data_IF_345261042956
#
_entry.id   IF_345261042956
#
_cell.length_a   1.000
_cell.length_b   1.000
_cell.length_c   1.000
_cell.angle_alpha   90.00
_cell.angle_beta   90.00
_cell.angle_gamma   90.00
#
_symmetry.space_group_name_H-M   'P 1'
#
loop_
_entity.id
_entity.type
_entity.pdbx_description
1 polymer ?
#
# COMPACT_ATOMS: atom_id res chain seq x y z
N UNK A 1 30.22 -3.55 -4.54
CA UNK A 1 29.10 -2.90 -5.71
C UNK A 1 29.24 -1.41 -5.15
N UNK A 2 28.65 -0.48 -6.01
CA UNK A 2 28.34 0.84 -6.19
C UNK A 2 26.94 0.52 -6.24
N UNK A 3 25.81 0.67 -5.24
CA UNK A 3 24.79 0.64 -5.35
C UNK A 3 24.49 1.97 -6.13
N UNK A 4 24.16 2.18 -7.25
CA UNK A 4 22.86 3.01 -7.97
C UNK A 4 22.19 2.71 -7.75
N UNK A 5 21.12 3.71 -6.80
CA UNK A 5 19.58 3.63 -6.45
C UNK A 5 19.24 4.22 -7.20
N UNK A 6 18.23 3.72 -7.89
CA UNK A 6 17.46 3.88 -8.57
C UNK A 6 15.85 5.45 -8.27
N UNK A 7 16.44 5.58 -8.79
CA UNK A 7 15.16 7.01 -8.49
C UNK A 7 13.89 6.30 -8.73
N UNK A 8 12.84 6.72 -7.50
CA UNK A 8 11.53 6.19 -7.96
C UNK A 8 11.14 7.07 -8.85
N UNK A 9 10.41 6.20 -9.63
CA UNK A 9 9.47 7.24 -10.80
C UNK A 9 8.45 8.33 -9.87
N UNK A 10 8.25 9.77 -11.21
CA UNK A 10 7.23 10.41 -10.48
C UNK A 10 6.05 10.32 -10.01
N UNK A 11 5.24 10.48 -9.56
CA UNK A 11 4.13 10.57 -9.07
C UNK A 11 3.11 10.77 -10.36
N UNK A 12 2.57 9.63 -10.52
CA UNK A 12 1.30 9.94 -11.83
C UNK A 12 -0.40 10.46 -11.11
N UNK A 13 -0.33 10.43 -9.96
CA UNK A 13 -1.41 11.04 -9.17
C UNK A 13 -0.74 12.02 -8.59
N UNK A 14 -2.00 13.63 -8.36
CA UNK A 14 -1.82 14.74 -7.45
C UNK A 14 -2.25 14.58 -6.23
N UNK A 15 -1.20 15.27 -5.57
CA UNK A 15 -2.04 15.15 -3.54
C UNK A 15 -3.26 15.73 -3.42
N UNK A 16 -4.02 16.57 -4.25
CA UNK A 16 -5.54 16.58 -4.27
C UNK A 16 -6.83 15.64 -4.81
N UNK A 17 -5.67 14.39 -6.12
CA UNK A 17 -6.44 13.25 -5.83
C UNK A 17 -6.49 12.23 -4.83
N UNK A 18 -5.04 12.11 -4.40
CA UNK A 18 -4.78 11.31 -3.23
C UNK A 18 -5.54 11.11 -2.33
N UNK A 19 -5.64 12.85 -2.16
CA UNK A 19 -6.35 13.27 -0.75
C UNK A 19 -7.68 12.81 -0.76
N UNK A 20 -8.60 12.81 -2.11
CA UNK A 20 -9.80 12.38 -2.62
C UNK A 20 -10.20 10.97 -2.53
N UNK A 21 -8.95 10.38 -2.98
CA UNK A 21 -8.97 8.90 -2.58
C UNK A 21 -8.94 8.34 -1.74
N UNK A 22 -8.43 8.71 -0.26
CA UNK A 22 -8.27 8.41 0.96
C UNK A 22 -9.97 8.17 1.54
N UNK A 23 -10.64 9.08 0.70
CA UNK A 23 -12.36 8.63 1.37
C UNK A 23 -12.86 7.42 0.69
N UNK A 24 -12.10 6.64 -0.23
CA UNK A 24 -12.49 5.64 -0.90
C UNK A 24 -12.18 4.49 -0.65
N UNK A 25 -13.07 3.04 0.25
CA UNK A 25 -12.59 1.85 0.80
C UNK A 25 -11.68 1.43 -0.38
N UNK A 26 -10.92 0.55 0.18
CA UNK A 26 -10.17 -0.96 -0.62
C UNK A 26 -10.59 -1.37 -1.77
N UNK A 27 -11.95 -2.00 -0.84
CA UNK A 27 -12.82 -2.63 -1.51
C UNK A 27 -13.23 -2.32 -3.02
N UNK A 28 -13.53 -0.87 -2.93
CA UNK A 28 -13.68 -0.53 -4.52
C UNK A 28 -12.73 -0.13 -5.32
N UNK A 29 -11.65 -0.47 -5.06
CA UNK A 29 -10.31 -0.37 -5.97
C UNK A 29 -9.92 -1.43 -6.26
N UNK A 30 -10.14 -2.47 -5.69
CA UNK A 30 -10.29 -4.10 -6.34
C UNK A 30 -11.56 -3.87 -6.97
N UNK A 31 -12.52 -3.83 -6.73
CA UNK A 31 -13.62 -3.79 -7.95
C UNK A 31 -13.40 -3.20 -9.21
N UNK A 32 -12.86 -2.04 -8.88
CA UNK A 32 -13.11 -1.31 -9.99
C UNK A 32 -11.74 -1.80 -10.85
N UNK A 33 -10.11 -2.62 -10.22
CA UNK A 33 -9.69 -3.14 -11.13
C UNK A 33 -9.45 -4.37 -11.78
N UNK A 34 -10.59 -5.26 -10.64
CA UNK A 34 -11.22 -6.48 -11.30
C UNK A 34 -12.30 -6.42 -12.71
N UNK A 35 -13.31 -5.41 -12.66
CA UNK A 35 -14.49 -5.37 -13.09
C UNK A 35 -14.17 -4.44 -14.40
N UNK A 36 -13.33 -3.53 -14.55
CA UNK A 36 -12.96 -2.35 -15.71
C UNK A 36 -11.73 -2.65 -16.33
N UNK A 37 -10.45 -2.87 -15.53
CA UNK A 37 -9.18 -3.43 -15.83
C UNK A 37 -8.70 -4.74 -16.20
N UNK A 38 -9.95 -5.38 -15.66
CA UNK A 38 -9.41 -7.09 -15.88
C UNK A 38 -8.43 -7.69 -15.16
N UNK A 39 -8.21 -7.20 -13.87
CA UNK A 39 -6.86 -7.76 -12.65
C UNK A 39 -7.62 -8.84 -12.14
N UNK A 40 -7.15 -9.96 -11.86
CA UNK A 40 -7.26 -11.22 -10.92
C UNK A 40 -6.76 -10.18 -9.34
N UNK A 41 -8.14 -10.14 -8.85
CA UNK A 41 -7.69 -9.75 -7.19
C UNK A 41 -6.39 -10.13 -6.56
N UNK A 42 -6.23 -11.76 -6.72
CA UNK A 42 -5.38 -12.33 -6.09
C UNK A 42 -3.80 -11.88 -6.38
N UNK A 43 -3.51 -11.13 -7.33
CA UNK A 43 -2.61 -10.33 -8.54
C UNK A 43 -2.42 -9.24 -8.01
N UNK A 44 -2.92 -8.24 -6.83
CA UNK A 44 -3.32 -6.71 -6.41
C UNK A 44 -3.28 -6.64 -4.55
N UNK A 45 -3.90 -7.89 -4.51
CA UNK A 45 -4.76 -7.80 -2.98
C UNK A 45 -3.77 -8.38 -1.85
N UNK A 46 -2.81 -7.94 -0.80
CA UNK A 46 -2.58 -8.54 -0.14
C UNK A 46 -3.32 -9.09 1.32
N UNK A 47 -3.74 -10.36 1.55
CA UNK A 47 -4.59 -11.00 2.36
C UNK A 47 -4.44 -11.28 3.61
N UNK A 48 -2.89 -11.39 3.61
CA UNK A 48 -2.72 -11.56 5.47
C UNK A 48 -2.22 -10.49 5.57
N UNK A 49 -2.20 -8.97 5.20
CA UNK A 49 -0.90 -7.63 5.86
C UNK A 49 -3.07 -6.96 6.15
N UNK A 50 -2.32 -6.86 7.61
CA UNK A 50 -3.33 -6.22 8.54
C UNK A 50 -2.91 -5.00 9.24
N UNK A 51 -3.69 -4.10 9.20
CA UNK A 51 -3.45 -2.92 9.90
C UNK A 51 -3.08 -3.38 11.43
N UNK A 52 -1.46 -2.72 11.74
CA UNK A 52 -1.25 -3.10 13.52
C UNK A 52 -1.11 -1.77 14.23
N UNK A 53 -1.33 -0.30 13.28
CA UNK A 53 -2.42 0.44 14.39
C UNK A 53 -3.77 1.35 13.66
N UNK A 54 -4.06 2.06 14.17
CA UNK A 54 -5.06 2.98 14.08
C UNK A 54 -4.36 3.64 13.11
N UNK A 55 -5.48 4.93 12.17
CA UNK A 55 -5.12 5.98 11.61
C UNK A 55 -6.06 5.57 10.59
N UNK A 56 -5.12 7.44 9.42
CA UNK A 56 -5.93 7.36 8.15
C UNK A 56 -5.91 6.24 7.01
N UNK A 57 -6.61 5.97 6.23
CA UNK A 57 -6.16 5.60 5.39
C UNK A 57 -5.31 5.86 4.14
N UNK A 58 -4.29 4.96 3.32
CA UNK A 58 -3.13 5.20 2.51
C UNK A 58 -3.41 5.16 1.22
N UNK A 59 -3.12 6.53 0.56
CA UNK A 59 -3.08 6.53 -0.94
C UNK A 59 -1.72 7.20 -1.24
N UNK A 60 -0.66 6.15 -1.52
CA UNK A 60 0.86 6.45 -1.42
C UNK A 60 1.46 6.18 -2.56
N UNK A 61 2.62 5.79 -3.30
CA UNK A 61 3.81 5.85 -4.32
C UNK A 61 4.65 4.69 -3.21
N UNK A 62 5.43 4.01 -3.51
CA UNK A 62 6.04 2.38 -3.09
C UNK A 62 6.87 3.08 -3.45
N UNK A 63 7.76 3.08 -2.48
CA UNK A 63 9.12 2.79 -2.16
C UNK A 63 9.88 1.77 -1.69
N UNK A 64 10.16 0.80 -2.44
CA UNK A 64 10.46 -1.13 -2.25
C UNK A 64 11.79 -0.99 -2.01
N UNK A 65 11.81 -2.14 -0.92
CA UNK A 65 13.06 -2.81 0.09
C UNK A 65 13.24 -4.41 0.07
N UNK A 66 13.76 -4.94 -0.70
CA UNK A 66 13.92 -6.29 -0.73
C UNK A 66 14.48 -7.27 0.22
N UNK A 67 14.41 -8.26 1.40
CA UNK A 67 15.44 -8.66 2.00
C UNK A 67 15.70 -10.03 1.79
N UNK A 68 16.99 -10.79 1.71
CA UNK A 68 17.39 -12.47 1.99
C UNK A 68 17.40 -12.53 2.75
N UNK A 69 17.57 -14.02 2.72
CA UNK A 69 18.22 -15.00 4.71
C UNK A 69 19.10 -14.34 4.82
N UNK A 70 19.23 -14.04 6.41
CA UNK A 70 20.47 -14.07 6.51
C UNK A 70 21.68 -15.09 6.63
N UNK A 71 22.98 -15.08 6.03
CA UNK A 71 23.98 -15.62 5.92
C UNK A 71 25.45 -14.98 6.12
N UNK A 72 26.22 -15.15 7.02
CA UNK A 72 27.52 -14.49 7.27
C UNK A 72 28.63 -13.97 6.21
N UNK A 73 28.59 -14.62 5.11
CA UNK A 73 29.25 -14.08 4.15
C UNK A 73 28.60 -13.31 3.28
N UNK A 74 27.11 -13.47 3.18
CA UNK A 74 25.93 -12.40 2.46
C UNK A 74 26.30 -11.14 3.30
N UNK A 75 26.18 -11.04 4.73
CA UNK A 75 26.26 -10.00 5.31
C UNK A 75 27.35 -9.17 5.92
N UNK A 76 28.13 -9.82 4.94
CA UNK A 76 29.89 -9.13 5.46
C UNK A 76 29.57 -8.57 3.79
N UNK A 77 29.18 -9.41 3.11
CA UNK A 77 29.64 -8.48 1.72
C UNK A 77 28.52 -7.19 1.44
N UNK A 78 27.58 -7.30 2.52
CA UNK A 78 26.74 -5.82 2.27
C UNK A 78 27.17 -4.77 2.76
N UNK A 79 26.61 -2.95 2.29
CA UNK A 79 26.52 -2.11 2.74
C UNK A 79 26.48 -2.20 4.15
N UNK A 80 26.81 -1.63 5.04
CA UNK A 80 25.88 -1.50 6.55
C UNK A 80 26.02 0.29 7.04
N UNK A 81 25.11 -0.01 8.18
CA UNK A 81 25.25 1.30 8.30
C UNK A 81 24.02 2.36 7.73
N UNK A 82 24.75 3.33 7.96
CA UNK A 82 24.13 4.45 6.73
C UNK A 82 24.03 3.98 5.29
N UNK A 83 25.02 3.36 4.53
CA UNK A 83 24.97 2.73 3.55
C UNK A 83 24.00 1.53 2.99
N UNK A 84 23.55 0.95 3.86
CA UNK A 84 22.45 -0.31 4.04
C UNK A 84 21.03 0.19 3.22
N UNK A 85 20.98 -0.50 2.44
CA UNK A 85 19.67 -0.78 1.24
C UNK A 85 18.66 -0.20 1.85
N UNK A 86 18.64 -0.36 3.04
CA UNK A 86 17.00 -0.35 4.24
C UNK A 86 17.11 1.40 4.02
N UNK A 87 17.82 1.93 5.09
CA UNK A 87 18.44 3.31 5.10
C UNK A 87 18.31 3.85 4.07
N UNK A 88 19.16 3.60 2.68
CA UNK A 88 19.11 4.51 1.55
C UNK A 88 17.83 4.64 1.07
N UNK A 89 16.51 3.35 0.82
CA UNK A 89 15.40 3.85 0.92
C UNK A 89 14.56 4.75 1.56
N UNK A 90 14.54 5.24 2.76
CA UNK A 90 14.03 6.18 3.70
C UNK A 90 14.65 7.48 3.24
N UNK A 91 15.61 7.21 3.02
CA UNK A 91 16.45 8.55 1.97
C UNK A 91 15.86 9.29 0.81
N UNK A 92 15.23 8.23 -0.05
CA UNK A 92 14.73 8.76 -1.29
C UNK A 92 13.48 8.97 -1.06
N UNK A 93 12.82 8.36 -0.12
CA UNK A 93 11.33 8.54 -0.15
C UNK A 93 11.12 9.69 1.04
N UNK A 94 9.67 10.35 0.47
CA UNK A 94 9.26 11.22 1.23
C UNK A 94 7.73 11.29 1.69
N UNK A 95 7.05 12.66 1.30
CA UNK A 95 5.82 13.20 1.45
C UNK A 95 4.94 12.38 0.73
N UNK A 96 3.75 11.37 0.43
CA UNK A 96 3.30 10.65 -0.49
C UNK A 96 3.86 9.65 -0.90
N UNK A 97 4.95 8.98 -0.18
CA UNK A 97 5.58 7.59 -0.47
C UNK A 97 4.99 6.95 1.19
N UNK A 98 4.77 5.62 0.43
CA UNK A 98 4.73 4.33 1.74
C UNK A 98 6.29 3.67 1.50
N UNK A 99 7.04 3.30 2.27
CA UNK A 99 7.68 2.12 2.30
C UNK A 99 7.02 0.24 2.24
N UNK A 100 7.48 -0.37 1.02
CA UNK A 100 6.77 -1.18 1.20
C UNK A 100 8.20 -2.37 0.79
N UNK A 101 7.97 -3.28 2.34
CA UNK A 101 8.98 -4.43 2.55
C UNK A 101 8.89 -5.76 2.71
N UNK A 102 9.85 -6.61 1.35
CA UNK A 102 9.48 -8.10 1.35
C UNK A 102 10.13 -8.72 2.34
N UNK A 103 9.54 -8.79 3.32
CA UNK A 103 10.38 -9.68 4.63
C UNK A 103 9.86 -11.18 4.72
N UNK A 104 10.22 -11.33 3.09
CA UNK A 104 10.21 -13.35 2.79
C UNK A 104 9.25 -13.73 3.71
N UNK A 105 7.87 -12.98 3.67
CA UNK A 105 6.48 -13.89 4.05
C UNK A 105 7.15 -14.06 5.57
N UNK A 106 7.93 -14.00 6.30
CA UNK A 106 8.09 -14.10 8.01
C UNK A 106 7.71 -12.93 8.77
N UNK A 107 6.66 -13.68 9.61
CA UNK A 107 6.26 -13.00 10.96
C UNK A 107 7.19 -12.89 12.07
N UNK A 108 8.25 -13.66 12.37
CA UNK A 108 9.42 -14.02 13.04
C UNK A 108 10.86 -12.98 12.42
N UNK A 109 10.65 -12.31 11.24
CA UNK A 109 11.31 -10.93 11.19
C UNK A 109 10.77 -9.71 11.67
N UNK A 110 11.71 -9.24 13.01
CA UNK A 110 11.11 -7.55 12.60
C UNK A 110 11.96 -6.84 11.70
N UNK A 111 11.24 -6.09 11.00
CA UNK A 111 11.50 -5.10 10.20
C UNK A 111 12.02 -3.54 10.67
N UNK A 112 11.60 -3.63 12.04
CA UNK A 112 11.81 -2.31 12.50
C UNK A 112 11.14 -2.13 13.59
N UNK A 113 11.42 -1.01 14.44
CA UNK A 113 10.73 -0.62 15.34
C UNK A 113 11.32 0.67 15.47
N UNK A 114 11.29 1.37 16.93
CA UNK A 114 10.77 2.81 17.47
C UNK A 114 12.20 3.82 16.06
N UNK A 115 13.57 3.10 16.71
CA UNK A 115 14.33 3.82 16.03
C UNK A 115 14.17 4.37 14.95
N UNK A 116 13.92 3.09 13.73
CA UNK A 116 13.95 3.27 12.20
C UNK A 116 12.72 3.87 11.85
N UNK A 117 11.27 4.08 12.80
CA UNK A 117 10.01 5.08 12.22
C UNK A 117 9.86 6.17 13.06
N UNK A 118 11.25 6.48 13.33
CA UNK A 118 11.30 7.94 13.99
C UNK A 118 11.85 8.70 12.64
N UNK A 119 12.89 7.77 12.05
CA UNK A 119 13.39 8.04 10.72
C UNK A 119 11.98 8.47 9.37
N UNK A 120 11.53 7.72 9.34
CA UNK A 120 10.19 7.69 8.46
C UNK A 120 9.57 8.60 8.74
N UNK A 121 8.87 9.28 9.89
CA UNK A 121 8.55 10.39 10.81
C UNK A 121 8.51 11.58 9.98
N UNK A 122 10.77 11.59 10.45
CA UNK A 122 11.55 12.63 10.11
C UNK A 122 11.63 12.99 8.46
N UNK A 123 11.47 11.70 7.95
CA UNK A 123 11.17 12.18 6.18
C UNK A 123 9.70 12.26 5.62
N UNK A 124 8.33 12.56 6.46
CA UNK A 124 6.91 12.60 6.30
C UNK A 124 6.70 11.66 5.29
N UNK A 125 7.26 10.27 5.09
CA UNK A 125 6.51 8.95 4.48
C UNK A 125 5.14 8.45 5.44
N UNK A 126 4.39 8.48 3.97
CA UNK A 126 2.86 8.28 5.16
C UNK A 126 2.43 6.96 5.77
N UNK A 127 3.11 5.98 5.21
CA UNK A 127 3.33 4.98 6.32
C UNK A 127 4.40 3.24 5.45
N UNK A 128 3.55 2.32 6.06
CA UNK A 128 4.93 0.56 5.68
C UNK A 128 3.70 -0.15 5.51
N UNK A 129 4.06 -0.59 4.48
CA UNK A 129 3.55 -1.82 4.33
C UNK A 129 4.77 -3.06 4.22
N UNK A 130 4.47 -4.12 5.10
CA UNK A 130 5.20 -5.43 4.65
C UNK A 130 4.97 -6.76 5.05
N UNK A 131 5.57 -7.87 4.54
CA UNK A 131 5.35 -9.16 4.59
C UNK A 131 5.87 -9.37 6.16
N UNK A 132 6.09 -8.84 7.46
CA UNK A 132 7.11 -8.96 8.38
C UNK A 132 6.44 -8.68 9.41
N UNK A 133 7.07 -8.77 10.71
CA UNK A 133 6.60 -8.81 11.84
C UNK A 133 7.31 -7.13 12.35
N UNK A 134 6.67 -5.86 12.94
CA UNK A 134 7.24 -5.04 13.77
C UNK A 134 7.05 -4.85 15.42
N UNK A 135 7.89 -4.14 15.74
CA UNK A 135 8.09 -4.13 17.24
C UNK A 135 7.68 -2.42 17.83
N UNK A 136 8.06 -2.49 18.84
CA UNK A 136 7.90 -1.04 19.75
C UNK A 136 7.09 -0.39 19.32
N UNK A 137 5.43 -1.05 18.87
CA UNK A 137 4.42 -0.55 18.61
C UNK A 137 4.24 0.69 19.17
N UNK A 138 3.89 0.59 20.40
CA UNK A 138 3.26 1.84 21.86
C UNK A 138 4.04 3.25 21.33
N UNK A 139 5.75 2.58 20.85
CA UNK A 139 6.65 4.35 20.27
C UNK A 139 6.18 4.45 19.35
N UNK A 140 5.97 3.51 18.43
CA UNK A 140 5.76 3.77 16.89
C UNK A 140 4.54 4.51 16.57
N UNK A 141 3.15 4.29 17.38
CA UNK A 141 1.81 5.51 17.37
C UNK A 141 1.98 6.62 17.74
N UNK A 142 3.13 7.17 18.37
CA UNK A 142 2.86 8.58 18.81
C UNK A 142 3.74 9.04 17.42
N UNK A 143 3.97 8.38 16.02
CA UNK A 143 4.87 8.98 14.96
C UNK A 143 3.27 9.45 13.96
N UNK A 144 2.31 9.06 14.04
CA UNK A 144 1.71 9.20 13.03
C UNK A 144 1.50 8.54 11.70
N UNK A 145 2.18 7.48 11.67
CA UNK A 145 2.65 6.53 10.72
C UNK A 145 1.70 5.34 10.30
N UNK A 146 0.96 5.12 9.65
CA UNK A 146 0.35 3.75 9.26
C UNK A 146 0.82 2.68 8.96
N UNK A 147 1.10 1.51 9.82
CA UNK A 147 1.39 0.38 9.40
C UNK A 147 0.40 -0.36 9.38
N UNK A 148 1.01 -1.43 7.96
CA UNK A 148 0.47 -3.13 7.55
C UNK A 148 1.53 -3.76 7.85
N UNK A 149 1.39 -5.01 8.35
CA UNK A 149 2.28 -6.26 7.99
C UNK A 149 1.75 -7.71 8.51
N UNK A 150 2.23 -8.65 9.20
CA UNK A 150 1.99 -9.59 9.50
C UNK A 150 1.43 -9.91 11.04
N UNK A 151 1.98 -9.10 11.55
CA UNK A 151 1.83 -9.00 13.49
C UNK A 151 3.08 -8.05 14.09
N UNK A 152 2.77 -8.30 15.26
CA UNK A 152 4.39 -7.46 16.14
C UNK A 152 4.82 -8.91 16.60
N UNK A 153 6.40 -8.10 17.03
CA UNK A 153 6.94 -9.16 16.89
C UNK A 153 8.02 -8.48 18.09
N UNK A 154 8.86 -9.53 19.42
CA UNK A 154 9.81 -8.76 19.51
C UNK A 154 10.95 -9.61 19.65
N UNK A 155 10.93 -10.05 18.31
CA UNK A 155 12.14 -10.67 17.51
C UNK A 155 13.47 -9.97 17.21
N UNK A 156 14.31 -10.24 16.71
CA UNK A 156 15.37 -9.41 16.22
C UNK A 156 15.58 -9.74 14.62
N UNK A 157 15.05 -8.93 13.82
CA UNK A 157 15.22 -8.81 12.40
C UNK A 157 16.27 -9.33 11.54
N UNK A 158 17.63 -8.66 11.89
CA UNK A 158 18.88 -9.20 11.46
C UNK A 158 19.10 -10.52 11.93
N UNK A 159 18.96 -11.20 12.68
CA UNK A 159 18.73 -12.63 12.73
C UNK A 159 18.17 -13.46 11.63
N UNK A 160 17.05 -13.00 11.11
CA UNK A 160 16.50 -13.71 9.94
C UNK A 160 16.38 -13.20 8.43
N UNK A 161 16.27 -12.30 8.37
CA UNK A 161 17.30 -11.20 6.92
C UNK A 161 18.00 -10.32 7.28
N UNK A 162 18.65 -10.15 5.64
CA UNK A 162 19.71 -9.05 5.39
C UNK A 162 18.78 -8.26 4.65
N UNK A 163 18.81 -6.94 4.00
CA UNK A 163 18.17 -5.85 3.38
C UNK A 163 19.52 -5.96 2.23
N UNK A 164 19.01 -6.33 0.58
CA UNK A 164 19.81 -6.59 -0.35
C UNK A 164 19.72 -5.79 -1.41
N UNK A 165 17.96 -5.17 -1.51
CA UNK A 165 18.08 -3.60 -2.62
C UNK A 165 17.12 -2.75 -1.87
N UNK A 166 17.14 -1.81 -2.78
CA UNK A 166 16.62 -0.43 -2.76
C UNK A 166 15.93 0.25 -4.38
N UNK A 167 14.48 0.10 -3.83
CA UNK A 167 14.02 0.33 -5.25
C UNK A 167 13.55 -0.67 -6.22
N UNK A 168 14.31 -1.80 -6.21
CA UNK A 168 14.06 -2.56 -7.16
C UNK A 168 12.45 -3.58 -7.07
N UNK A 169 12.08 -4.67 -7.80
CA UNK A 169 10.93 -4.93 -7.44
C UNK A 169 10.56 -6.23 -6.20
N UNK A 170 9.94 -5.74 -5.91
CA UNK A 170 9.70 -6.98 -4.84
C UNK A 170 8.00 -7.97 -4.72
N UNK A 171 8.40 -9.07 -3.64
CA UNK A 171 6.95 -9.84 -3.67
C UNK A 171 6.83 -9.53 -2.46
N UNK A 172 5.56 -8.69 -1.79
CA UNK A 172 4.86 -8.55 -0.33
C UNK A 172 3.33 -9.44 -0.63
N UNK A 173 3.16 -10.23 0.47
CA UNK A 173 2.29 -10.98 0.68
C UNK A 173 1.95 -12.04 -0.89
N UNK A 174 2.91 -12.58 -1.39
CA UNK A 174 2.55 -12.83 -2.43
C UNK A 174 2.22 -11.93 -3.91
N UNK A 175 2.27 -10.54 -3.94
CA UNK A 175 1.45 -9.83 -4.62
C UNK A 175 3.12 -8.87 -5.32
N UNK A 176 3.30 -8.67 -6.68
CA UNK A 176 4.15 -8.50 -7.11
C UNK A 176 4.04 -6.94 -6.78
N UNK A 177 5.04 -5.98 -6.20
CA UNK A 177 5.05 -4.14 -5.97
C UNK A 177 6.61 -4.10 -7.10
N UNK A 178 6.47 -3.17 -7.99
CA UNK A 178 7.23 -2.35 -8.54
C UNK A 178 7.38 -1.14 -7.97
N UNK A 179 8.45 -0.21 -7.91
CA UNK A 179 9.08 0.91 -7.77
C UNK A 179 8.05 1.86 -8.45
N UNK A 180 7.36 2.85 -7.20
CA UNK A 180 6.44 3.66 -7.63
C UNK A 180 4.79 3.04 -8.37
N UNK A 181 4.63 1.80 -7.95
CA UNK A 181 3.41 1.95 -7.97
C UNK A 181 2.68 2.42 -6.54
N UNK A 182 0.81 2.65 -6.93
CA UNK A 182 0.39 3.33 -5.59
C UNK A 182 -0.16 1.92 -5.12
N UNK A 183 -0.16 1.93 -3.40
CA UNK A 183 -0.77 1.53 -2.57
C UNK A 183 -1.69 2.31 -1.77
N UNK A 184 -2.75 1.43 -1.81
CA UNK A 184 -4.21 2.37 -1.61
C UNK A 184 -4.51 1.05 -0.01
N UNK A 185 -4.37 1.56 0.79
CA UNK A 185 -4.71 0.47 2.24
C UNK A 185 -5.57 1.09 3.19
N UNK A 186 -6.37 0.53 3.86
CA UNK A 186 -7.29 0.96 5.13
C UNK A 186 -7.54 -0.81 6.20
N UNK A 187 -8.38 -0.51 6.40
CA UNK A 187 -8.61 -1.56 7.69
C UNK A 187 -8.90 -2.89 7.26
N UNK A 188 -9.53 -3.21 5.89
CA UNK A 188 -9.67 -4.08 5.23
C UNK A 188 -8.70 -4.64 4.29
N UNK A 189 -7.81 -3.90 3.93
CA UNK A 189 -6.53 -4.76 3.53
C UNK A 189 -5.62 -3.99 2.53
N UNK A 190 -4.60 -4.27 1.83
CA UNK A 190 -3.60 -3.44 0.91
C UNK A 190 -3.63 -4.17 -0.41
N UNK A 191 -4.26 -2.72 -0.87
CA UNK A 191 -4.27 -2.99 -2.52
C UNK A 191 -3.19 -2.57 -3.35
N UNK A 192 -2.39 -3.30 -4.57
CA UNK A 192 -1.61 -2.40 -5.45
C UNK A 192 -2.08 -1.88 -6.27
N UNK A 193 -1.60 -0.66 -6.96
CA UNK A 193 -2.21 0.01 -8.30
C UNK A 193 -1.14 0.01 -9.42
N UNK A 194 -0.63 -0.60 -10.15
CA UNK A 194 -0.03 -0.32 -11.17
C UNK A 194 0.31 1.09 -11.80
N UNK A 195 1.48 1.83 -11.46
CA UNK A 195 2.18 2.73 -11.92
C UNK A 195 0.95 3.68 -12.98
N UNK A 196 1.46 2.53 -14.12
CA UNK A 196 0.75 2.75 -15.26
C UNK A 196 -0.43 3.21 -16.13
N UNK A 197 -1.47 2.56 -15.32
CA UNK A 197 -2.67 2.75 -15.14
C UNK A 197 -3.88 3.93 -14.19
N UNK A 198 -2.67 4.30 -12.68
CA UNK A 198 -2.77 4.90 -11.85
C UNK A 198 -3.88 5.78 -11.81
N UNK A 199 -3.53 6.65 -12.99
CA UNK A 199 -4.29 7.93 -13.30
C UNK A 199 -5.68 7.37 -13.65
N UNK A 200 -5.89 6.85 -14.81
CA UNK A 200 -7.35 5.80 -15.22
C UNK A 200 -8.25 5.11 -13.60
N UNK A 201 -7.15 4.67 -13.06
CA UNK A 201 -8.02 4.00 -11.75
C UNK A 201 -8.49 4.70 -10.59
N UNK A 202 -7.80 6.24 -10.42
CA UNK A 202 -8.28 7.12 -9.92
C UNK A 202 -9.33 7.43 -10.43
N UNK A 203 -9.66 7.32 -11.64
CA UNK A 203 -11.09 8.33 -12.32
C UNK A 203 -12.03 7.15 -12.05
N UNK A 204 -11.76 5.86 -12.07
CA UNK A 204 -12.83 5.07 -12.18
C UNK A 204 -13.09 4.92 -10.98
N UNK A 205 -12.35 5.02 -9.60
CA UNK A 205 -12.63 4.33 -8.30
C UNK A 205 -13.32 5.52 -7.85
N UNK A 206 -13.25 7.14 -8.19
CA UNK A 206 -14.13 8.20 -7.80
C UNK A 206 -15.51 7.99 -8.04
N UNK A 207 -15.68 7.63 -9.52
CA UNK A 207 -16.74 7.34 -9.97
C UNK A 207 -17.77 6.23 -9.32
N UNK A 208 -16.80 5.21 -9.58
CA UNK A 208 -17.44 3.62 -8.79
C UNK A 208 -18.09 4.30 -7.24
N UNK A 209 -17.64 5.38 -6.70
CA UNK A 209 -17.75 5.65 -5.16
C UNK A 209 -18.63 6.33 -5.38
N UNK A 210 -18.71 7.40 -6.17
CA UNK A 210 -20.40 8.20 -6.26
C UNK A 210 -21.16 7.15 -6.79
N UNK A 211 -21.16 6.23 -7.33
CA UNK A 211 -22.63 5.58 -8.19
C UNK A 211 -22.73 4.32 -6.76
N UNK A 212 -21.80 4.03 -6.42
CA UNK A 212 -22.51 3.02 -4.61
C UNK A 212 -23.09 4.02 -4.04
N UNK A 213 -22.92 5.39 -3.66
CA UNK A 213 -23.12 6.80 -2.80
C UNK A 213 -24.64 6.70 -3.61
N UNK A 214 -24.59 6.91 -4.87
CA UNK A 214 -26.69 6.77 -5.09
C UNK A 214 -27.40 5.90 -5.22
N UNK A 215 -26.42 4.61 -5.37
CA UNK A 215 -27.41 2.64 -5.33
C UNK A 215 -27.74 3.15 -3.94
N UNK A 216 -26.98 3.63 -2.75
CA UNK A 216 -27.25 3.42 -1.34
C UNK A 216 -28.07 4.53 -0.85
N UNK A 217 -28.58 6.05 -2.00
CA UNK A 217 -29.73 6.93 -1.29
C UNK A 217 -30.36 6.34 -2.03
N UNK A 218 -30.89 5.61 -3.15
CA UNK A 218 -31.81 5.37 -3.82
C UNK A 218 -32.14 3.98 -3.09
N UNK A 219 -31.96 2.95 -2.54
CA UNK A 219 -32.01 1.81 -2.06
C UNK A 219 -33.04 2.09 -0.84
N UNK A 220 -32.43 3.37 -0.03
CA UNK A 220 -33.21 4.04 0.96
C UNK A 220 -34.00 4.64 1.10
N UNK A 221 -34.53 5.54 0.08
CA UNK A 221 -35.35 6.29 -0.26
C UNK A 221 -36.80 5.63 -1.00
N UNK A 222 -35.99 4.51 -1.45
CA UNK A 222 -37.94 3.69 -2.20
C UNK A 222 -37.80 2.53 -1.69
N UNK A 223 -37.00 2.21 -0.62
CA UNK A 223 -37.15 0.68 0.04
C UNK A 223 -36.79 -0.59 -0.82
N UNK A 224 -35.68 -0.57 -1.36
CA UNK A 224 -35.38 -1.19 -2.58
C UNK A 224 -34.78 -2.60 -1.97
N UNK A 225 -35.05 -3.87 -2.58
CA UNK A 225 -33.75 -4.60 -2.25
C UNK A 225 -32.21 -4.29 -3.52
N UNK A 226 -31.21 -4.92 -3.05
CA UNK A 226 -29.84 -4.13 -3.11
C UNK A 226 -29.43 -4.74 -4.66
N UNK A 227 -30.62 -6.04 -5.34
CA UNK A 227 -30.30 -6.69 -6.34
C UNK A 227 -31.02 -5.74 -7.89
N UNK A 228 -31.61 -4.81 -7.04
CA UNK A 228 -32.51 -3.78 -8.23
C UNK A 228 -30.92 -3.32 -8.66
N UNK A 229 -29.85 -2.61 -7.77
CA UNK A 229 -28.68 -2.04 -8.56
C UNK A 229 -27.68 -2.16 -8.49
N UNK A 230 -27.46 -3.49 -7.56
CA UNK A 230 -25.86 -3.77 -7.09
C UNK A 230 -25.91 -5.35 -7.42
N UNK A 231 -24.94 -6.00 -7.44
CA UNK A 231 -23.94 -5.61 -8.58
C UNK A 231 -23.83 -4.59 -9.25
N UNK A 232 -23.69 -3.66 -9.59
CA UNK A 232 -23.97 -2.41 -10.66
C UNK A 232 -23.15 -3.20 -12.09
N UNK A 233 -24.51 -2.72 -12.99
CA UNK A 233 -24.44 -3.22 -14.29
C UNK A 233 -24.18 -2.07 -15.30
N UNK A 234 -24.51 -2.27 -16.91
CA UNK A 234 -24.33 -1.52 -17.91
C UNK A 234 -25.27 -0.80 -17.62
N UNK A 235 -26.22 -0.97 -17.36
CA UNK A 235 -27.79 -0.36 -16.67
C UNK A 235 -27.83 0.51 -15.95
N UNK A 236 -27.59 0.28 -14.85
CA UNK A 236 -27.08 0.64 -13.85
C UNK A 236 -26.61 2.09 -13.61
N UNK A 237 -25.19 1.88 -14.10
CA UNK A 237 -24.46 3.25 -14.85
C UNK A 237 -25.15 4.05 -15.67
N UNK A 238 -25.66 3.50 -16.84
CA UNK A 238 -26.54 4.19 -17.72
C UNK A 238 -27.79 5.67 -16.40
N UNK A 239 -28.59 4.62 -15.96
CA UNK A 239 -29.29 5.20 -15.09
C UNK A 239 -28.50 5.98 -14.26
N UNK A 240 -27.78 6.09 -13.64
CA UNK A 240 -26.97 6.94 -12.81
C UNK A 240 -26.44 7.95 -13.43
N UNK A 241 -25.92 7.34 -14.93
CA UNK A 241 -25.70 9.11 -15.46
C UNK A 241 -26.20 9.78 -15.78
N UNK A 242 -27.53 9.55 -16.21
CA UNK A 242 -28.67 10.19 -16.79
C UNK A 242 -29.59 10.97 -15.56
N UNK A 243 -29.13 10.45 -14.11
CA UNK A 243 -29.06 11.36 -12.94
C UNK A 243 -28.59 12.52 -13.20
N UNK A 244 -27.40 12.47 -13.53
CA UNK A 244 -26.91 13.35 -12.74
C UNK A 244 -26.77 14.87 -14.25
N UNK A 245 -27.72 14.42 -14.69
CA UNK A 245 -27.79 16.03 -15.90
C UNK A 245 -29.60 15.89 -15.69
N UNK A 246 -30.05 15.97 -14.76
CA UNK A 246 -30.85 16.47 -14.13
C UNK A 246 -30.81 16.69 -12.76
#
# INVERSE_FOLDING_TARGET
MTNNIKKTPSHRINKKTRDKLKEINTSAFVDVMARQFGYDPHTILMDNVIPLNNGERLVSRAVTIGYLPSRKDFDEMKPKNEKSPEYAAFEIAGNGDVIVMSSMASSLMSIGGDIKFLRLKQRGIDGLVCDGGVRDMKSVDKYNIRIWGYGRTSNLGTTVGTPYSTNEPVRVDGVLVLPGDYIVADDDGVVVIPRKIAAEVAVAAIEYDNLETWIKNRLEKENLSPGKYYPPDKKTYETYRKSLNN
#
